data_IF_409286798183
#
_entry.id   IF_409286798183
#
_cell.length_a   1.000
_cell.length_b   1.000
_cell.length_c   1.000
_cell.angle_alpha   90.00
_cell.angle_beta   90.00
_cell.angle_gamma   90.00
#
_symmetry.space_group_name_H-M   'P 1'
#
loop_
_entity.id
_entity.type
_entity.pdbx_description
1 polymer ?
#
# COMPACT_ATOMS: atom_id res chain seq x y z
N UNK A 1 16.45 -5.57 5.43
CA UNK A 1 16.62 -4.82 4.60
C UNK A 1 17.92 -4.55 3.68
N UNK A 2 18.03 -4.27 2.49
CA UNK A 2 19.47 -3.73 1.92
C UNK A 2 19.47 -2.64 1.27
N UNK A 3 20.06 -1.67 1.34
CA UNK A 3 20.49 -0.25 0.12
C UNK A 3 21.40 -0.22 -0.72
N UNK A 4 20.99 0.23 -2.14
CA UNK A 4 21.98 0.55 -2.73
C UNK A 4 22.42 1.86 -3.12
N UNK A 5 23.87 2.46 -3.22
CA UNK A 5 23.81 3.85 -3.62
C UNK A 5 24.50 3.57 -4.92
N UNK A 6 24.13 3.27 -5.84
CA UNK A 6 25.60 3.02 -7.51
C UNK A 6 24.55 1.78 -7.72
N UNK A 7 23.09 2.09 -8.07
CA UNK A 7 22.40 1.55 -8.73
C UNK A 7 22.15 -0.04 -8.98
N UNK A 8 22.72 -0.48 -7.53
CA UNK A 8 22.39 -2.02 -7.84
C UNK A 8 23.67 -2.89 -7.60
N UNK A 9 25.01 -2.01 -7.87
CA UNK A 9 26.33 -2.90 -7.89
C UNK A 9 26.39 -3.11 -6.68
N UNK A 10 26.60 -2.84 -5.46
CA UNK A 10 26.77 -2.99 -4.43
C UNK A 10 25.31 -2.75 -3.45
N UNK A 11 25.38 -3.60 -2.24
CA UNK A 11 24.00 -3.07 -1.32
C UNK A 11 24.59 -3.59 0.31
N UNK A 12 24.42 -2.52 0.82
CA UNK A 12 24.37 -2.48 2.15
C UNK A 12 23.48 -3.00 3.39
N UNK A 13 23.53 -3.38 4.59
CA UNK A 13 22.61 -3.68 5.26
C UNK A 13 23.15 -2.89 6.19
N UNK A 14 23.85 -2.04 6.68
CA UNK A 14 24.68 -1.33 7.51
C UNK A 14 24.17 0.38 6.94
N UNK A 15 23.16 0.39 6.82
CA UNK A 15 23.12 2.01 6.16
C UNK A 15 22.34 2.57 7.34
N UNK A 16 22.71 4.07 7.81
CA UNK A 16 21.98 4.59 8.83
C UNK A 16 20.56 4.59 8.70
N UNK A 17 19.76 4.68 7.55
CA UNK A 17 18.30 4.63 7.46
C UNK A 17 18.32 3.54 7.52
N UNK A 18 18.60 2.23 7.76
CA UNK A 18 18.10 1.23 8.26
C UNK A 18 18.32 1.01 9.69
N UNK A 19 19.18 1.33 9.91
CA UNK A 19 19.84 1.22 11.59
C UNK A 19 18.67 2.11 12.48
N UNK A 20 18.13 2.83 12.02
CA UNK A 20 17.04 3.60 12.86
C UNK A 20 15.67 2.68 13.14
N UNK A 21 15.63 1.60 12.43
CA UNK A 21 14.36 1.10 12.71
C UNK A 21 14.97 -0.40 13.61
N UNK A 22 14.41 -0.97 14.47
CA UNK A 22 14.36 -2.16 14.73
C UNK A 22 13.12 -3.43 13.78
N UNK A 23 13.85 -3.47 12.82
CA UNK A 23 13.49 -4.31 11.49
C UNK A 23 13.28 -5.58 11.83
N UNK A 24 13.18 -6.04 12.95
CA UNK A 24 12.97 -7.77 13.67
C UNK A 24 11.50 -8.08 12.85
N UNK A 25 11.20 -8.98 12.36
CA UNK A 25 10.28 -9.38 11.52
C UNK A 25 9.31 -10.54 13.05
N UNK A 26 7.94 -10.57 13.15
CA UNK A 26 7.95 -11.05 14.19
C UNK A 26 7.23 -12.44 12.84
N UNK A 27 6.94 -13.49 13.61
CA UNK A 27 6.64 -14.68 13.01
C UNK A 27 5.33 -14.59 12.02
N UNK A 28 5.71 -15.19 10.88
CA UNK A 28 4.77 -14.66 10.04
C UNK A 28 4.29 -13.53 9.48
N UNK A 29 5.14 -12.52 9.94
CA UNK A 29 5.21 -11.08 9.44
C UNK A 29 5.89 -10.83 7.62
N UNK A 30 6.16 -10.48 6.86
CA UNK A 30 6.50 -10.14 5.39
C UNK A 30 6.17 -9.24 5.06
N UNK A 31 6.72 -8.68 3.66
CA UNK A 31 6.53 -7.76 2.87
C UNK A 31 6.25 -8.16 1.85
N UNK A 32 4.80 -8.03 1.31
CA UNK A 32 4.23 -8.67 -0.08
C UNK A 32 4.60 -7.83 -1.53
N UNK A 33 5.42 -8.70 -2.05
CA UNK A 33 5.86 -7.82 -3.68
C UNK A 33 4.88 -7.41 -4.62
N UNK A 34 3.99 -8.01 -4.02
CA UNK A 34 2.67 -7.78 -5.43
C UNK A 34 3.10 -6.51 -6.34
N UNK A 35 2.96 -5.29 -5.87
CA UNK A 35 3.28 -3.82 -6.60
C UNK A 35 4.46 -3.33 -6.14
N UNK A 36 5.13 -3.65 -5.54
CA UNK A 36 6.74 -2.80 -5.27
C UNK A 36 6.27 -1.95 -4.29
N UNK A 37 4.82 -1.13 -3.60
CA UNK A 37 4.55 0.02 -2.93
C UNK A 37 4.19 -0.05 -1.53
N UNK A 38 4.69 -1.19 -1.00
CA UNK A 38 4.55 -1.60 0.30
C UNK A 38 5.94 -0.39 1.20
N UNK A 39 6.81 0.48 0.72
CA UNK A 39 7.29 1.60 1.12
C UNK A 39 7.43 2.31 -0.07
N UNK A 40 7.98 4.03 0.89
CA UNK A 40 7.58 5.25 0.36
C UNK A 40 8.79 5.71 0.75
N UNK A 41 9.82 6.33 0.17
CA UNK A 41 10.99 7.06 0.40
C UNK A 41 10.67 8.63 0.33
N UNK A 42 10.73 9.47 1.99
CA UNK A 42 10.17 10.60 1.51
C UNK A 42 11.52 11.42 2.60
N UNK A 43 12.05 12.44 1.66
CA UNK A 43 13.14 12.95 2.21
C UNK A 43 14.02 12.15 2.66
N UNK A 44 14.44 12.40 4.09
CA UNK A 44 15.22 11.58 4.85
C UNK A 44 14.92 10.37 5.38
N UNK A 45 13.35 9.73 5.31
CA UNK A 45 12.78 9.01 5.73
C UNK A 45 12.48 7.77 4.63
N UNK A 46 12.14 6.54 4.99
CA UNK A 46 12.02 5.29 4.90
C UNK A 46 10.71 5.59 5.67
N UNK A 47 9.24 5.30 5.28
CA UNK A 47 8.02 4.90 5.44
C UNK A 47 7.68 3.68 5.07
N UNK A 48 7.66 2.53 5.75
CA UNK A 48 6.71 1.51 5.03
C UNK A 48 5.93 -0.23 5.89
N UNK A 49 5.43 -0.57 5.22
CA UNK A 49 4.30 -1.12 5.83
C UNK A 49 4.69 -2.94 6.12
N UNK A 50 4.27 -3.86 6.94
CA UNK A 50 4.41 -4.86 6.75
C UNK A 50 2.86 -5.65 6.98
N UNK A 51 2.95 -7.12 6.30
CA UNK A 51 1.39 -7.68 6.27
C UNK A 51 1.98 -8.71 7.09
N UNK A 52 1.14 -10.08 6.36
CA UNK A 52 1.49 -11.10 7.41
C UNK A 52 0.40 -11.40 8.55
N UNK A 53 0.78 -12.39 9.72
CA UNK A 53 0.32 -12.78 10.76
C UNK A 53 0.24 -11.53 12.03
N UNK A 54 1.18 -10.46 11.43
CA UNK A 54 0.92 -9.39 12.23
C UNK A 54 1.48 -8.46 10.44
N UNK A 55 0.79 -7.08 10.84
CA UNK A 55 0.41 -5.95 10.21
C UNK A 55 0.90 -4.49 10.80
N UNK A 56 2.23 -4.01 10.67
CA UNK A 56 2.69 -2.80 11.45
C UNK A 56 3.21 -1.93 10.49
N UNK A 57 2.98 -0.32 10.33
CA UNK A 57 3.51 0.93 9.67
C UNK A 57 4.62 1.05 10.59
N UNK A 58 5.95 1.05 9.74
CA UNK A 58 6.93 2.02 9.91
C UNK A 58 7.11 3.65 9.66
N UNK A 59 7.19 4.42 10.92
CA UNK A 59 7.07 5.86 10.23
C UNK A 59 7.81 6.65 11.44
N UNK A 60 8.94 7.19 11.25
CA UNK A 60 9.55 8.07 11.66
C UNK A 60 9.99 7.62 13.01
N UNK A 61 10.74 6.57 12.65
CA UNK A 61 11.14 6.02 13.72
C UNK A 61 10.62 5.41 15.19
N UNK A 62 9.53 5.21 15.03
CA UNK A 62 8.01 4.59 15.69
C UNK A 62 7.78 3.39 14.69
N UNK A 63 6.87 2.48 15.57
CA UNK A 63 6.38 0.96 14.97
C UNK A 63 5.19 1.62 15.37
N UNK A 64 3.92 1.26 15.01
CA UNK A 64 2.37 0.86 14.92
C UNK A 64 1.94 -0.51 14.45
N UNK A 65 0.82 -0.95 15.16
CA UNK A 65 0.49 -2.02 14.96
C UNK A 65 -0.60 -1.40 13.98
N UNK A 66 -1.31 -2.03 12.86
CA UNK A 66 -2.09 -1.60 11.93
C UNK A 66 -3.70 -2.30 12.05
N UNK A 67 -5.01 -1.52 12.26
CA UNK A 67 -5.60 -2.16 12.34
C UNK A 67 -6.16 -2.57 11.11
N UNK A 68 -5.81 -3.50 10.67
CA UNK A 68 -5.76 -4.69 9.33
C UNK A 68 -6.01 -5.99 10.08
N UNK A 69 -7.23 -6.92 9.15
CA UNK A 69 -7.11 -8.18 8.96
C UNK A 69 -5.68 -8.73 9.24
N UNK A 70 -5.18 -9.85 10.26
CA UNK A 70 -3.98 -10.11 10.39
C UNK A 70 -4.68 -11.23 11.30
N UNK A 71 -4.74 -12.44 10.41
CA UNK A 71 -5.26 -13.93 10.79
C UNK A 71 -4.39 -15.14 10.60
N UNK A 72 -3.68 -14.77 9.22
CA UNK A 72 -2.93 -15.85 8.13
C UNK A 72 -1.54 -15.06 7.54
N UNK A 73 -0.89 -15.82 6.92
CA UNK A 73 0.20 -15.36 5.77
C UNK A 73 -0.12 -14.38 5.02
N UNK A 74 -1.05 -15.08 4.31
CA UNK A 74 -1.91 -14.07 3.31
C UNK A 74 -2.89 -12.84 3.52
N UNK A 75 -2.97 -12.70 5.38
CA UNK A 75 -3.46 -10.98 5.37
C UNK A 75 -2.27 -9.74 5.28
N UNK A 76 -3.20 -8.75 5.72
CA UNK A 76 -2.07 -7.82 5.96
C UNK A 76 -1.95 -6.48 5.33
N UNK A 77 -1.12 -5.34 5.43
CA UNK A 77 -1.00 -5.01 4.66
C UNK A 77 -0.16 -4.94 3.50
N UNK A 78 -0.59 -4.36 2.09
CA UNK A 78 0.39 -4.21 0.76
C UNK A 78 0.49 -3.52 0.21
N UNK A 79 -0.25 -2.55 0.28
CA UNK A 79 0.51 -0.96 -0.29
C UNK A 79 0.29 0.00 0.55
N UNK A 80 1.04 0.81 0.44
CA UNK A 80 1.08 2.23 0.87
C UNK A 80 0.89 3.61 0.05
N UNK A 81 0.71 4.50 0.22
CA UNK A 81 0.87 5.98 -0.36
C UNK A 81 0.58 7.15 0.74
N UNK A 82 1.42 7.95 0.82
CA UNK A 82 1.77 9.07 1.44
C UNK A 82 1.04 10.32 0.37
N UNK A 83 0.60 11.27 0.85
CA UNK A 83 0.20 12.52 0.68
C UNK A 83 1.80 13.43 0.81
N UNK A 84 1.81 15.23 0.27
CA UNK A 84 2.76 15.73 0.55
C UNK A 84 3.01 16.19 2.12
N UNK A 85 1.99 15.84 2.83
CA UNK A 85 1.65 16.49 4.50
C UNK A 85 2.37 15.35 5.62
N UNK A 86 2.12 14.19 4.98
CA UNK A 86 2.98 12.59 5.60
C UNK A 86 1.59 11.93 6.09
N UNK A 87 0.29 12.50 5.31
CA UNK A 87 -0.74 11.81 5.67
C UNK A 87 -0.50 10.36 5.06
N UNK A 88 -1.63 9.22 4.91
CA UNK A 88 -1.76 8.55 3.76
C UNK A 88 -2.84 7.69 4.46
N UNK A 89 -2.31 6.32 3.23
CA UNK A 89 -3.26 4.89 3.30
C UNK A 89 -2.45 3.88 3.06
N UNK A 90 -3.00 2.60 3.94
CA UNK A 90 -2.36 1.67 3.83
C UNK A 90 -3.37 0.56 3.01
N UNK A 91 -3.39 -0.24 1.97
CA UNK A 91 -4.45 -0.83 1.59
C UNK A 91 -3.69 -2.24 1.50
N UNK A 92 -4.77 -3.96 1.52
CA UNK A 92 -4.20 -4.89 1.90
C UNK A 92 -5.77 -5.82 1.92
N UNK A 93 -5.58 -6.70 2.74
CA UNK A 93 -6.83 -7.73 2.92
C UNK A 93 -6.19 -8.98 3.18
N UNK A 94 -7.13 -9.63 2.72
CA UNK A 94 -6.77 -11.27 2.51
C UNK A 94 -6.91 -11.71 1.35
N UNK A 95 -5.96 -11.92 0.65
CA UNK A 95 -5.05 -12.24 -0.98
C UNK A 95 -5.64 -14.06 -1.23
N UNK A 96 -5.95 -14.84 -0.15
CA UNK A 96 -6.35 -15.94 -0.63
C UNK A 96 -8.39 -15.77 -0.46
N UNK A 97 -8.63 -14.77 0.54
CA UNK A 97 -9.97 -14.83 0.60
C UNK A 97 -10.50 -13.48 -0.14
N UNK A 98 -10.09 -12.80 -1.00
CA UNK A 98 -10.32 -11.41 -1.85
C UNK A 98 -11.37 -10.98 -1.83
N UNK A 99 -12.71 -11.65 -1.75
CA UNK A 99 -13.78 -11.20 -1.30
C UNK A 99 -14.07 -10.42 -0.22
N UNK A 100 -13.46 -10.43 1.26
CA UNK A 100 -13.90 -9.94 2.08
C UNK A 100 -13.36 -8.33 2.54
N UNK A 101 -14.15 -7.87 2.95
CA UNK A 101 -14.26 -6.06 2.45
C UNK A 101 -13.83 -4.87 3.74
N UNK A 102 -13.80 -6.10 5.35
CA UNK A 102 -13.69 -5.74 6.61
C UNK A 102 -12.19 -5.68 6.30
N UNK A 103 -11.25 -4.53 7.17
CA UNK A 103 -10.18 -4.79 7.62
C UNK A 103 -8.74 -4.69 6.56
N UNK A 104 -9.19 -4.34 5.20
CA UNK A 104 -8.52 -4.10 4.26
C UNK A 104 -7.87 -2.40 3.76
N UNK A 105 -8.16 -1.75 4.52
CA UNK A 105 -7.78 -0.14 4.28
C UNK A 105 -7.61 0.65 6.04
N UNK A 106 -6.62 1.47 5.92
CA UNK A 106 -6.41 2.48 6.94
C UNK A 106 -5.97 3.08 6.58
N UNK A 107 -6.34 4.43 7.04
CA UNK A 107 -6.01 5.67 6.75
C UNK A 107 -4.61 6.36 8.34
N UNK A 108 -3.75 7.32 7.77
CA UNK A 108 -2.97 7.82 8.98
C UNK A 108 -2.66 9.06 8.80
N UNK A 109 -2.77 9.52 9.90
CA UNK A 109 -1.77 10.76 9.76
C UNK A 109 -0.56 10.69 10.03
N UNK A 110 0.05 12.21 9.72
CA UNK A 110 1.68 12.14 10.09
C UNK A 110 1.74 12.16 10.96
N UNK A 111 3.52 11.05 11.18
CA UNK A 111 3.89 10.15 12.12
C UNK A 111 3.20 8.59 12.54
N UNK A 112 1.84 9.02 11.79
CA UNK A 112 1.28 7.27 11.79
C UNK A 112 0.64 6.85 13.22
N UNK A 113 0.17 8.36 13.80
CA UNK A 113 -0.41 8.17 15.23
C UNK A 113 -1.81 8.08 15.17
N UNK A 114 -2.67 8.44 14.62
CA UNK A 114 -3.91 8.76 14.15
C UNK A 114 -4.36 8.19 13.13
N UNK A 115 -4.92 6.85 13.60
CA UNK A 115 -5.41 5.53 12.40
C UNK A 115 -6.71 5.25 12.25
N UNK A 116 -7.55 5.47 11.20
CA UNK A 116 -8.86 5.47 11.72
C UNK A 116 -9.12 4.71 10.01
N UNK A 117 -10.42 3.48 9.95
CA UNK A 117 -10.46 2.50 8.87
C UNK A 117 -11.56 3.27 8.34
N UNK A 118 -11.66 3.11 6.68
CA UNK A 118 -12.47 4.15 5.92
C UNK A 118 -14.16 3.88 6.61
N UNK A 119 -14.96 4.52 6.05
CA UNK A 119 -16.36 4.48 5.98
C UNK A 119 -17.17 3.38 5.75
N UNK A 120 -16.84 3.74 3.83
CA UNK A 120 -17.39 2.53 3.26
C UNK A 120 -15.54 2.15 2.50
N UNK A 121 -15.45 0.22 2.82
CA UNK A 121 -14.08 0.09 2.66
C UNK A 121 -13.87 0.23 0.86
N UNK A 122 -12.91 -0.47 0.47
CA UNK A 122 -12.77 -0.64 -0.61
C UNK A 122 -13.32 -2.58 -0.93
N UNK A 123 -13.74 -2.75 -2.04
CA UNK A 123 -13.85 -3.82 -2.45
C UNK A 123 -13.56 -5.33 -2.08
N UNK A 124 -12.90 -5.52 -1.37
CA UNK A 124 -12.09 -7.12 -1.06
C UNK A 124 -10.50 -6.67 -1.28
N UNK A 125 -9.81 -7.33 -1.47
CA UNK A 125 -8.40 -7.43 -1.39
C UNK A 125 -7.57 -6.43 -2.25
N UNK A 126 -6.77 -6.37 -1.62
CA UNK A 126 -6.15 -4.50 -2.81
C UNK A 126 -4.75 -5.04 -2.59
N UNK A 127 -3.95 -5.00 -3.71
CA UNK A 127 -2.04 -4.91 -3.92
C UNK A 127 -1.73 -3.98 -4.11
N UNK A 128 -2.85 -2.66 -4.88
CA UNK A 128 -1.72 -1.11 -5.12
C UNK A 128 -2.95 -0.18 -4.83
N UNK A 129 -2.29 0.61 -4.11
CA UNK A 129 -3.16 2.14 -4.15
C UNK A 129 -2.31 3.14 -4.45
N UNK A 130 -2.94 4.43 -5.07
CA UNK A 130 -2.12 5.69 -5.26
C UNK A 130 -2.96 6.69 -5.84
N UNK A 131 -2.52 8.08 -5.02
CA UNK A 131 -2.90 9.14 -5.21
C UNK A 131 -2.84 9.64 -6.95
N UNK A 132 -3.96 9.63 -7.89
CA UNK A 132 -4.87 10.50 -9.11
C UNK A 132 -4.55 11.76 -8.95
N UNK A 133 -5.25 12.70 -7.97
CA UNK A 133 -4.90 13.74 -7.71
C UNK A 133 -5.03 14.02 -5.88
N UNK A 134 -4.82 15.39 -5.21
CA UNK A 134 -4.84 15.29 -4.08
C UNK A 134 -5.81 14.49 -2.90
N UNK A 135 -6.87 14.14 -3.25
CA UNK A 135 -8.06 13.65 -2.45
C UNK A 135 -8.79 12.37 -3.51
N UNK A 136 -8.26 12.15 -4.65
CA UNK A 136 -8.68 10.78 -5.57
C UNK A 136 -7.44 9.88 -5.22
N UNK A 137 -7.86 8.79 -5.13
CA UNK A 137 -7.28 7.52 -4.97
C UNK A 137 -8.12 6.56 -6.10
N UNK A 138 -6.93 5.77 -6.68
CA UNK A 138 -6.95 4.45 -7.29
C UNK A 138 -6.97 3.37 -6.76
N UNK A 139 -7.44 2.13 -5.95
CA UNK A 139 -6.91 1.09 -5.72
C UNK A 139 -7.11 -0.15 -6.33
N UNK A 140 -6.19 -1.15 -6.35
CA UNK A 140 -6.47 -2.56 -7.27
C UNK A 140 -6.11 -3.60 -6.53
N UNK A 141 -6.52 -4.90 -6.98
CA UNK A 141 -6.40 -6.20 -6.82
C UNK A 141 -6.95 -6.85 -7.27
N UNK A 142 -7.26 -8.20 -6.87
CA UNK A 142 -7.45 -9.69 -7.30
C UNK A 142 -8.96 -9.27 -7.38
N UNK A 143 -9.79 -8.93 -6.13
CA UNK A 143 -11.33 -8.55 -6.33
C UNK A 143 -11.64 -7.07 -6.96
N UNK A 144 -10.54 -6.79 -8.01
CA UNK A 144 -11.33 -5.60 -8.65
C UNK A 144 -10.72 -4.10 -8.86
N UNK A 145 -10.93 -3.08 -9.40
CA UNK A 145 -10.26 -1.38 -9.00
C UNK A 145 -11.65 -0.74 -8.13
N UNK A 146 -10.75 0.23 -7.30
CA UNK A 146 -12.05 0.85 -6.25
C UNK A 146 -11.21 2.11 -6.39
N UNK A 147 -12.01 3.35 -6.52
CA UNK A 147 -11.90 5.11 -6.43
C UNK A 147 -12.28 5.37 -5.33
N UNK A 148 -11.93 6.34 -4.57
CA UNK A 148 -12.38 6.81 -3.63
C UNK A 148 -11.83 8.35 -4.21
N UNK A 149 -13.00 9.07 -4.12
CA UNK A 149 -12.89 10.96 -4.35
C UNK A 149 -13.08 11.71 -3.01
N UNK A 150 -12.56 11.24 -2.00
CA UNK A 150 -12.24 11.99 -0.50
C UNK A 150 -11.49 11.59 0.13
N UNK A 151 -10.26 11.29 -0.27
CA UNK A 151 -8.76 10.99 0.49
C UNK A 151 -8.93 9.56 1.16
N UNK A 152 -9.81 8.48 0.16
CA UNK A 152 -9.94 7.26 1.13
C UNK A 152 -10.89 7.00 2.19
N UNK A 153 -11.80 7.66 1.98
CA UNK A 153 -12.95 7.93 3.45
C UNK A 153 -14.33 6.69 3.01
N UNK A 154 -14.44 7.10 1.89
CA UNK A 154 -15.36 6.18 1.19
C UNK A 154 -14.98 6.00 -0.39
N UNK A 155 -15.28 4.30 -0.57
CA UNK A 155 -14.62 3.58 -2.25
C UNK A 155 -15.59 3.20 -2.46
N UNK A 156 -15.85 3.22 -3.85
CA UNK A 156 -16.78 2.68 -5.02
C UNK A 156 -15.85 1.70 -6.16
N UNK A 157 -16.29 0.67 -6.22
CA UNK A 157 -15.83 -0.48 -7.00
C UNK A 157 -16.95 0.09 -8.81
N UNK A 158 -15.28 0.09 -9.36
CA UNK A 158 -15.56 0.61 -10.71
C UNK A 158 -15.27 -0.24 -11.99
N UNK A 159 -14.96 -1.69 -11.42
CA UNK A 159 -13.96 -2.60 -12.25
C UNK A 159 -14.54 -4.15 -11.10
N UNK A 160 -14.73 -5.02 -11.41
CA UNK A 160 -14.10 -6.55 -10.99
C UNK A 160 -13.28 -6.91 -12.08
N UNK A 161 -12.93 -6.51 -12.52
CA UNK A 161 -11.33 -7.12 -13.33
C UNK A 161 -10.24 -6.81 -12.52
N UNK A 162 -9.48 -8.15 -12.31
CA UNK A 162 -7.97 -8.47 -11.59
C UNK A 162 -7.18 -7.17 -12.66
N UNK A 163 -6.54 -6.79 -11.27
CA UNK A 163 -5.34 -6.39 -11.39
C UNK A 163 -4.23 -6.33 -10.08
N UNK A 164 -2.80 -6.22 -10.21
CA UNK A 164 -2.14 -6.33 -9.50
C UNK A 164 -1.25 -5.10 -9.26
N UNK A 165 -1.21 -4.43 -9.92
CA UNK A 165 -0.63 -2.75 -9.88
C UNK A 165 -1.23 -1.36 -10.99
N UNK A 166 -1.28 -0.47 -10.05
CA UNK A 166 -1.84 0.74 -11.04
C UNK A 166 -0.73 1.80 -10.64
N UNK A 167 -0.58 2.43 -11.54
CA UNK A 167 0.57 3.63 -11.58
C UNK A 167 0.04 4.38 -12.96
N UNK A 168 0.49 5.94 -12.04
CA UNK A 168 0.10 7.39 -13.10
C UNK A 168 1.34 7.57 -13.86
N UNK A 169 1.13 7.97 -15.12
CA UNK A 169 2.26 8.32 -15.83
C UNK A 169 2.96 9.90 -15.30
N UNK A 170 4.38 9.98 -15.26
CA UNK A 170 5.01 10.81 -14.78
C UNK A 170 4.82 11.88 -15.58
N UNK A 171 4.60 11.78 -16.69
CA UNK A 171 3.69 13.08 -17.31
C UNK A 171 1.99 12.86 -17.71
N UNK A 172 1.65 14.50 -17.63
CA UNK A 172 -0.08 13.68 -18.05
C UNK A 172 -0.59 13.09 -17.17
N UNK A 173 -1.85 12.82 -17.35
CA UNK A 173 -2.88 12.17 -16.23
C UNK A 173 -3.57 10.97 -16.84
N UNK A 174 -2.45 10.34 -17.46
CA UNK A 174 -3.10 9.06 -17.71
C UNK A 174 -2.84 7.68 -16.39
N UNK A 175 -3.51 6.90 -16.34
CA UNK A 175 -3.79 5.82 -14.91
C UNK A 175 -3.31 4.63 -15.79
N UNK A 176 -2.62 3.86 -15.36
CA UNK A 176 -2.50 2.28 -16.19
C UNK A 176 -2.38 1.33 -15.10
N UNK A 177 -3.22 -0.01 -15.42
CA UNK A 177 -2.95 -1.09 -14.33
C UNK A 177 -2.67 -2.58 -15.45
N UNK A 178 -2.12 -2.98 -14.78
CA UNK A 178 -1.35 -4.23 -15.12
C UNK A 178 -1.43 -5.13 -13.81
N UNK A 179 -1.64 -6.53 -14.77
CA UNK A 179 -2.00 -7.81 -14.25
C UNK A 179 -1.71 -9.00 -14.47
N UNK A 180 -2.43 -9.89 -14.07
CA UNK A 180 -1.89 -11.04 -14.96
C UNK A 180 -1.89 -11.55 -16.18
N UNK A 181 -1.27 -12.71 -16.94
CA UNK A 181 -1.70 -12.81 -17.81
C UNK A 181 -0.98 -11.80 -19.27
N UNK A 182 -0.43 -10.67 -18.74
CA UNK A 182 -0.13 -9.60 -19.53
C UNK A 182 -1.28 -8.90 -19.84
N UNK A 183 -1.94 -8.88 -18.97
CA UNK A 183 -3.13 -8.04 -18.68
C UNK A 183 -3.06 -6.49 -18.47
N UNK A 184 -3.56 -5.68 -19.63
CA UNK A 184 -2.63 -3.56 -19.28
C UNK A 184 -4.31 -3.36 -19.49
N UNK A 185 -4.63 -2.28 -18.99
CA UNK A 185 -5.39 -1.30 -19.12
C UNK A 185 -5.00 0.26 -18.95
N UNK A 186 -6.15 1.17 -19.56
CA UNK A 186 -5.56 2.44 -18.90
C UNK A 186 -7.20 2.58 -18.62
N UNK A 187 -6.97 3.61 -17.47
CA UNK A 187 -8.72 3.98 -16.72
C UNK A 187 -8.44 5.07 -17.34
N UNK A 188 -9.95 5.92 -17.85
CA UNK A 188 -10.01 7.06 -19.01
C UNK A 188 -11.62 7.11 -17.64
N UNK A 189 -11.09 8.61 -17.12
CA UNK A 189 -12.28 9.96 -16.64
C UNK A 189 -13.33 10.63 -17.42
N UNK A 190 -14.56 10.08 -17.84
CA UNK A 190 -15.27 10.98 -18.66
C UNK A 190 -15.71 11.68 -17.70
#
# INVERSE_FOLDING_TARGET
MAITKDQGETWSTNDPLIAKHDLTATDGEAFFASSGTNLVHRGKEIVFATGGKKSRLFYENKIWDLPLLVDKESTGANSLVMDTKGNGIIVGGDFSRDTIKTGNAVLFDQGGKNMRVPQINPHGYKSCVIYITKSTLVACGTSGVDLSYDGGLNWVNISKESFHVVQKAAKGNAVFLAGGNGKLAKLVFN
#
